data_IF_138354826154
#
_entry.id   IF_138354826154
#
_cell.length_a   1.000
_cell.length_b   1.000
_cell.length_c   1.000
_cell.angle_alpha   90.00
_cell.angle_beta   90.00
_cell.angle_gamma   90.00
#
_symmetry.space_group_name_H-M   'P 1'
#
loop_
_entity.id
_entity.type
_entity.pdbx_description
1 polymer ?
#
# COMPACT_ATOMS: atom_id res chain seq x y z
N UNK A 1 13.89 -14.79 19.36
CA UNK A 1 13.47 -13.17 18.91
C UNK A 1 13.28 -12.68 17.74
N UNK A 2 14.37 -13.23 16.73
CA UNK A 2 14.84 -12.93 15.80
C UNK A 2 13.18 -12.92 14.31
N UNK A 3 12.65 -14.12 14.40
CA UNK A 3 11.23 -13.89 13.79
C UNK A 3 10.01 -13.38 14.24
N UNK A 4 10.24 -12.69 15.71
CA UNK A 4 8.80 -11.64 15.98
C UNK A 4 9.47 -10.27 15.62
N UNK A 5 10.94 -9.89 15.28
CA UNK A 5 11.59 -8.71 15.01
C UNK A 5 11.16 -8.48 13.20
N UNK A 6 10.91 -9.64 12.13
CA UNK A 6 10.88 -9.31 10.78
C UNK A 6 9.46 -9.25 10.68
N UNK A 7 8.72 -10.23 11.54
CA UNK A 7 6.62 -9.54 11.45
C UNK A 7 6.22 -8.24 12.09
N UNK A 8 6.98 -7.86 13.08
CA UNK A 8 6.97 -6.52 13.62
C UNK A 8 6.87 -5.43 12.32
N UNK A 9 8.33 -5.73 11.51
CA UNK A 9 8.76 -4.53 10.64
C UNK A 9 7.90 -4.63 9.63
N UNK A 10 7.69 -5.45 9.48
CA UNK A 10 6.28 -5.71 8.17
C UNK A 10 4.89 -5.64 8.28
N UNK A 11 4.80 -5.41 9.17
CA UNK A 11 3.42 -4.68 10.12
C UNK A 11 3.57 -3.36 10.07
N UNK A 12 5.22 -2.52 10.43
CA UNK A 12 5.03 -1.08 10.59
C UNK A 12 5.63 -0.22 9.10
N UNK A 13 5.96 -1.44 8.40
CA UNK A 13 5.97 -0.86 6.60
C UNK A 13 4.66 -0.64 6.46
N UNK A 14 3.74 -1.97 6.43
CA UNK A 14 2.25 -1.49 6.07
C UNK A 14 1.76 -0.16 6.75
N UNK A 15 1.76 -0.03 8.04
CA UNK A 15 1.48 1.49 8.34
C UNK A 15 1.88 2.30 7.58
N UNK A 16 2.79 2.50 7.60
CA UNK A 16 3.90 3.39 6.47
C UNK A 16 2.98 3.74 5.34
N UNK A 17 2.63 2.66 4.71
CA UNK A 17 2.42 1.98 3.26
C UNK A 17 1.19 3.27 3.42
N UNK A 18 0.05 2.63 4.71
CA UNK A 18 -1.15 2.97 4.93
C UNK A 18 -1.38 4.80 5.39
N UNK A 19 -0.21 5.49 5.53
CA UNK A 19 -0.10 6.37 6.14
C UNK A 19 0.16 7.49 4.38
N UNK A 20 1.18 6.91 4.22
CA UNK A 20 1.29 7.55 3.01
C UNK A 20 0.20 7.91 1.69
N UNK A 21 -0.29 6.30 2.16
CA UNK A 21 -2.38 6.63 1.13
C UNK A 21 -2.94 7.66 1.68
N UNK A 22 -3.02 8.11 2.86
CA UNK A 22 -4.23 8.54 3.65
C UNK A 22 -3.25 9.93 3.46
N UNK A 23 -2.20 9.94 3.52
CA UNK A 23 -1.92 11.76 2.68
C UNK A 23 -1.77 12.37 1.36
N UNK A 24 -1.65 10.85 0.78
CA UNK A 24 -2.51 10.81 -0.83
C UNK A 24 -3.38 11.68 -0.93
N UNK A 25 -4.65 10.93 -0.51
CA UNK A 25 -5.66 11.21 -0.83
C UNK A 25 -6.09 12.80 -0.14
N UNK A 26 -5.32 13.16 1.28
CA UNK A 26 -5.83 14.53 1.74
C UNK A 26 -5.13 15.07 1.02
N UNK A 27 -4.29 14.97 0.46
CA UNK A 27 -3.81 16.02 -0.66
C UNK A 27 -4.50 16.39 -1.99
N UNK A 28 -4.60 15.00 -2.60
CA UNK A 28 -5.83 15.21 -3.50
C UNK A 28 -7.01 15.78 -3.17
N UNK A 29 -7.55 15.56 -2.21
CA UNK A 29 -8.69 16.64 -1.99
C UNK A 29 -8.68 17.34 -1.68
N UNK A 30 -7.67 18.36 -1.33
CA UNK A 30 -7.36 19.81 -1.01
C UNK A 30 -7.00 20.19 -2.27
N UNK A 31 -6.41 19.58 -3.18
CA UNK A 31 -6.32 20.58 -4.77
C UNK A 31 -7.62 20.31 -5.62
N UNK A 32 -8.21 19.23 -5.37
CA UNK A 32 -9.61 19.39 -5.64
C UNK A 32 -10.27 19.99 -5.28
N UNK A 33 -10.21 20.36 -4.08
CA UNK A 33 -11.41 21.47 -3.30
C UNK A 33 -10.73 23.34 -3.66
N UNK A 34 -9.50 23.47 -4.12
CA UNK A 34 -9.67 24.82 -4.23
C UNK A 34 -9.34 25.08 -6.42
N UNK A 35 -8.67 24.13 -7.02
CA UNK A 35 -8.85 24.32 -7.99
C UNK A 35 -10.11 23.57 -8.75
N UNK A 36 -10.66 22.44 -8.01
CA UNK A 36 -11.96 21.52 -8.66
C UNK A 36 -11.45 21.21 -10.24
N UNK A 37 -12.42 19.73 -10.40
CA UNK A 37 -12.04 19.09 -11.28
C UNK A 37 -10.73 18.89 -12.21
N UNK A 38 -9.93 18.27 -11.44
CA UNK A 38 -8.83 18.04 -10.96
C UNK A 38 -8.57 16.27 -11.49
N UNK A 39 -9.32 16.14 -10.13
CA UNK A 39 -9.34 14.57 -10.28
C UNK A 39 -10.54 13.98 -11.27
N UNK A 40 -9.84 13.53 -12.22
CA UNK A 40 -10.44 12.89 -13.29
C UNK A 40 -10.34 11.14 -13.51
N UNK A 41 -11.90 10.61 -12.70
CA UNK A 41 -11.51 9.10 -12.41
C UNK A 41 -12.19 8.37 -13.70
N UNK A 42 -11.91 7.16 -14.32
CA UNK A 42 -12.26 6.64 -15.06
C UNK A 42 -13.37 5.57 -15.28
N UNK A 43 -14.50 6.37 -15.34
CA UNK A 43 -16.08 5.75 -15.53
C UNK A 43 -16.87 6.37 -13.68
N UNK A 44 -17.49 5.58 -13.56
CA UNK A 44 -18.74 6.55 -12.65
C UNK A 44 -18.07 6.61 -11.04
N UNK A 45 -18.21 7.31 -10.47
CA UNK A 45 -17.29 7.54 -9.34
C UNK A 45 -17.77 6.52 -7.85
N UNK A 46 -19.30 6.12 -7.64
CA UNK A 46 -19.67 5.06 -6.60
C UNK A 46 -19.10 4.02 -7.12
N UNK A 47 -18.81 3.19 -8.45
CA UNK A 47 -17.76 1.78 -8.48
C UNK A 47 -16.63 2.28 -8.55
N UNK A 48 -16.15 3.52 -8.83
CA UNK A 48 -14.26 3.76 -8.57
C UNK A 48 -14.23 3.27 -7.23
N UNK A 49 -14.83 4.30 -6.56
CA UNK A 49 -14.77 4.16 -5.24
C UNK A 49 -15.03 2.70 -4.30
N UNK A 50 -16.12 2.15 -4.78
CA UNK A 50 -16.06 0.41 -4.19
C UNK A 50 -15.24 -0.10 -4.28
N UNK A 51 -14.35 -0.09 -5.87
CA UNK A 51 -13.25 -0.77 -6.21
C UNK A 51 -12.27 -0.77 -5.33
N UNK A 52 -12.15 1.34 -4.68
CA UNK A 52 -10.99 1.42 -4.61
C UNK A 52 -11.12 0.73 -2.98
N UNK A 53 -12.45 1.02 -2.45
CA UNK A 53 -12.42 0.69 -0.81
C UNK A 53 -11.68 -0.75 -0.32
N UNK A 54 -12.37 -1.54 -1.40
CA UNK A 54 -11.64 -3.28 -1.64
C UNK A 54 -10.02 -3.10 -1.86
N UNK A 55 -9.39 -2.39 -2.43
CA UNK A 55 -8.50 -2.42 -2.78
C UNK A 55 -7.26 -2.35 -1.60
N UNK A 56 -8.04 -0.61 -0.68
CA UNK A 56 -7.13 -0.13 -0.07
C UNK A 56 -7.45 -0.86 1.58
N UNK A 57 -8.37 -1.96 1.52
CA UNK A 57 -8.76 -3.11 2.85
C UNK A 57 -7.29 -4.03 2.06
N UNK A 58 -6.73 -4.26 1.35
CA UNK A 58 -5.42 -5.22 1.37
C UNK A 58 -4.48 -4.73 2.54
N UNK A 59 -4.02 -3.45 2.02
CA UNK A 59 -2.73 -3.14 2.86
C UNK A 59 -3.50 -2.94 4.61
N UNK A 60 -4.47 -2.24 4.88
CA UNK A 60 -5.09 -2.15 6.10
C UNK A 60 -4.86 -3.35 6.67
N UNK A 61 -5.90 -4.90 6.27
CA UNK A 61 -5.38 -6.44 6.79
C UNK A 61 -4.16 -7.14 6.87
N UNK A 62 -3.29 -6.62 6.26
CA UNK A 62 -1.71 -6.75 5.89
C UNK A 62 -1.12 -6.31 7.48
N UNK A 63 -1.10 -5.16 7.76
CA UNK A 63 -0.86 -4.89 8.92
C UNK A 63 -1.19 -5.76 9.90
N UNK A 64 -1.93 -6.61 10.68
CA UNK A 64 -2.75 -7.68 10.96
C UNK A 64 -2.18 -9.04 10.48
N UNK A 65 -2.68 -9.10 8.99
CA UNK A 65 -2.24 -10.33 8.61
C UNK A 65 -0.31 -11.00 8.78
N UNK A 66 0.18 -9.81 8.77
CA UNK A 66 1.61 -10.29 8.92
C UNK A 66 1.78 -10.85 10.49
N UNK A 67 1.33 -10.81 11.21
CA UNK A 67 1.54 -11.25 12.50
C UNK A 67 1.12 -12.10 12.53
N UNK A 68 0.20 -12.56 12.23
CA UNK A 68 -0.97 -13.50 12.88
C UNK A 68 -0.37 -14.97 11.69
N UNK A 69 -0.40 -14.38 10.52
CA UNK A 69 0.08 -16.07 9.38
C UNK A 69 0.95 -16.62 9.82
N UNK A 70 0.72 -18.17 9.61
CA UNK A 70 2.17 -18.78 9.32
C UNK A 70 3.29 -18.74 8.44
N UNK A 71 4.34 -18.85 9.04
CA UNK A 71 5.75 -18.21 7.99
C UNK A 71 5.58 -18.46 6.86
N UNK A 72 4.92 -19.57 6.29
CA UNK A 72 5.18 -19.78 4.47
C UNK A 72 3.90 -18.89 4.07
N UNK A 73 2.99 -18.70 4.56
CA UNK A 73 2.06 -17.93 4.26
C UNK A 73 1.61 -16.49 4.64
N UNK A 74 2.45 -15.87 5.69
CA UNK A 74 2.73 -14.61 5.62
C UNK A 74 3.87 -13.94 4.58
N UNK A 75 4.68 -15.20 4.16
CA UNK A 75 5.63 -14.47 3.58
C UNK A 75 5.16 -14.03 2.05
N UNK A 76 4.78 -15.34 1.51
CA UNK A 76 3.52 -15.40 -0.28
C UNK A 76 2.74 -14.27 -0.17
N UNK A 77 1.96 -14.11 1.26
CA UNK A 77 0.66 -13.12 1.46
C UNK A 77 1.33 -11.57 1.22
N UNK A 78 2.39 -10.84 1.67
CA UNK A 78 3.31 -9.82 1.93
C UNK A 78 3.96 -9.56 0.75
N UNK A 79 4.38 -10.42 -0.29
CA UNK A 79 4.99 -10.21 -1.86
C UNK A 79 3.93 -10.32 -2.60
N UNK A 80 2.72 -10.77 -2.73
CA UNK A 80 1.46 -11.34 -3.58
C UNK A 80 0.98 -9.82 -3.35
N UNK A 81 0.63 -9.30 -1.90
CA UNK A 81 -0.09 -8.28 -1.52
C UNK A 81 0.57 -6.85 -1.62
N UNK A 82 1.92 -6.70 -1.77
CA UNK A 82 3.00 -5.62 -1.83
C UNK A 82 3.09 -5.47 -3.35
N UNK A 83 3.26 -6.34 -4.35
CA UNK A 83 3.24 -6.43 -6.05
C UNK A 83 1.95 -5.84 -6.06
N UNK A 84 0.95 -6.21 -5.97
CA UNK A 84 -0.82 -5.81 -6.60
C UNK A 84 -0.98 -4.14 -5.72
N UNK A 85 -0.38 -3.56 -4.92
CA UNK A 85 -0.48 -2.40 -4.00
C UNK A 85 0.14 -1.76 -5.21
N UNK A 86 1.16 -1.93 -5.47
CA UNK A 86 2.35 -1.63 -6.37
C UNK A 86 1.83 -1.07 -7.79
N UNK A 87 1.24 -2.11 -8.27
CA UNK A 87 0.39 -2.34 -9.53
C UNK A 87 -0.81 -1.10 -9.55
N UNK A 88 -1.81 -0.81 -8.12
CA UNK A 88 -3.01 -0.09 -7.89
C UNK A 88 -2.35 1.12 -7.77
N UNK A 89 -1.38 1.47 -6.96
CA UNK A 89 -0.54 2.80 -6.40
C UNK A 89 -0.05 3.66 -8.01
N UNK A 90 0.31 2.67 -9.13
CA UNK A 90 0.63 3.38 -10.40
C UNK A 90 -0.18 3.63 -10.92
N UNK A 91 -1.09 2.95 -11.40
CA UNK A 91 -2.15 2.29 -11.87
C UNK A 91 -3.24 3.41 -11.56
N UNK A 92 -3.22 3.85 -10.78
CA UNK A 92 -4.40 4.51 -10.45
C UNK A 92 -3.83 6.32 -10.47
N UNK A 93 -2.43 6.39 -11.09
CA UNK A 93 -2.07 7.75 -10.86
C UNK A 93 -1.81 8.59 -11.77
N UNK A 94 -2.13 9.79 -10.55
CA UNK A 94 -2.11 11.45 -11.40
C UNK A 94 -0.57 11.74 -11.49
N UNK A 95 -0.46 13.05 -12.56
CA UNK A 95 1.19 13.64 -12.91
C UNK A 95 0.97 14.71 -11.62
N UNK A 96 0.04 14.81 -10.74
CA UNK A 96 0.23 16.08 -10.15
C UNK A 96 1.71 16.17 -9.02
N UNK A 97 2.10 16.77 -8.88
CA UNK A 97 3.29 16.33 -8.65
C UNK A 97 3.24 15.88 -6.99
N UNK A 98 2.81 16.39 -5.88
CA UNK A 98 2.29 15.34 -4.58
C UNK A 98 2.24 13.98 -4.84
N UNK A 99 1.65 13.57 -6.14
CA UNK A 99 0.90 12.09 -6.05
C UNK A 99 2.31 11.44 -6.79
N UNK A 100 3.14 11.90 -7.71
CA UNK A 100 4.47 11.57 -7.79
C UNK A 100 5.56 10.94 -7.05
N UNK A 101 5.79 12.44 -5.67
CA UNK A 101 6.38 12.15 -4.42
C UNK A 101 6.01 11.24 -3.90
N UNK A 102 4.55 10.72 -3.36
CA UNK A 102 4.20 10.11 -2.45
C UNK A 102 4.25 8.80 -3.36
N UNK A 103 3.59 8.58 -4.49
CA UNK A 103 3.86 7.01 -5.37
C UNK A 103 5.40 6.67 -4.93
N UNK A 104 6.34 7.62 -5.37
CA UNK A 104 7.63 6.61 -5.28
C UNK A 104 7.98 6.75 -3.97
N UNK A 105 7.42 6.99 -2.47
CA UNK A 105 8.17 6.84 -1.69
C UNK A 105 7.16 5.52 -1.18
N UNK A 106 6.02 5.45 -1.28
CA UNK A 106 4.92 4.29 -1.69
C UNK A 106 5.51 2.59 -2.28
N UNK A 107 6.30 3.14 -3.43
CA UNK A 107 6.65 2.07 -4.13
C UNK A 107 8.25 1.35 -3.92
N UNK A 108 8.70 2.33 -2.73
CA UNK A 108 10.52 2.17 -2.34
C UNK A 108 9.87 1.56 -1.10
N UNK A 109 9.09 1.87 -0.26
CA UNK A 109 8.59 0.81 0.96
C UNK A 109 7.71 -0.71 0.40
N UNK A 110 7.36 -0.13 0.07
CA UNK A 110 6.39 -1.77 -0.80
C UNK A 110 7.26 -2.45 -1.25
N UNK A 111 8.50 -2.04 -2.25
CA UNK A 111 9.82 -3.06 -2.74
C UNK A 111 10.78 -3.31 -1.37
N UNK A 112 10.68 -2.64 -0.65
CA UNK A 112 11.19 -2.32 0.75
C UNK A 112 10.73 -3.99 1.57
N UNK A 113 9.17 -4.32 1.29
CA UNK A 113 8.35 -5.22 2.28
C UNK A 113 8.75 -6.58 1.17
N UNK A 114 8.62 -6.43 -0.48
CA UNK A 114 8.92 -7.81 -1.44
C UNK A 114 10.40 -7.95 -0.31
N UNK A 115 11.48 -7.57 -0.37
CA UNK A 115 12.77 -7.64 -0.23
C UNK A 115 12.93 -8.29 1.09
N UNK A 116 12.57 -7.59 2.42
CA UNK A 116 12.43 -8.59 3.67
C UNK A 116 11.78 -10.03 3.87
N UNK A 117 10.56 -9.51 2.59
CA UNK A 117 9.76 -11.41 3.14
C UNK A 117 10.29 -12.35 1.81
N UNK A 118 11.19 -11.76 0.97
CA UNK A 118 11.72 -12.56 0.22
C UNK A 118 12.86 -13.30 1.03
N UNK A 119 13.84 -12.22 1.85
CA UNK A 119 14.81 -12.77 2.40
C UNK A 119 14.45 -13.70 3.56
N UNK A 120 12.77 -14.12 4.39
CA UNK A 120 12.31 -14.56 5.02
C UNK A 120 12.48 -16.29 4.85
N UNK A 121 13.78 -16.72 4.55
CA UNK A 121 14.04 -18.16 3.94
C UNK A 121 13.41 -18.82 4.76
N UNK A 122 14.01 -19.00 5.59
CA UNK A 122 13.56 -20.51 6.72
C UNK A 122 12.79 -20.07 8.02
N UNK A 123 11.74 -20.46 8.96
CA UNK A 123 11.05 -20.39 9.87
C UNK A 123 12.89 -21.00 11.07
N UNK A 124 13.28 -20.11 12.11
CA UNK A 124 13.94 -20.44 12.81
C UNK A 124 13.04 -20.97 14.07
#
# INVERSE_FOLDING_TARGET
>A
MQLQNIRIRLSLLWIVVMLNMIFNDIFSIMVEIVEGSVLQLPGDVQTVMAVAAVLTNIPILMILLSWTLPHRAARIANIAAAIFTIVYVVGGGSLLPHYIIVAVIEVAVLAGIILQAGRWKTPD
#
